data_IF_468766746919
#
_entry.id   IF_468766746919
#
_cell.length_a   1.000
_cell.length_b   1.000
_cell.length_c   1.000
_cell.angle_alpha   90.00
_cell.angle_beta   90.00
_cell.angle_gamma   90.00
#
_symmetry.space_group_name_H-M   'P 1'
#
loop_
_entity.id
_entity.type
_entity.pdbx_description
1 polymer ?
#
# COMPACT_ATOMS: atom_id res chain seq x y z
N UNK A 1 7.64 -6.27 3.66
CA UNK A 1 8.03 -5.23 2.32
C UNK A 1 8.46 -3.67 2.62
N UNK A 2 8.99 -3.65 1.75
CA UNK A 2 9.91 -2.22 1.98
C UNK A 2 9.81 -1.04 1.15
N UNK A 3 10.40 0.06 1.86
CA UNK A 3 9.83 1.27 0.68
C UNK A 3 10.93 1.14 -0.67
N UNK A 4 12.61 0.74 -0.76
CA UNK A 4 12.46 0.29 -1.85
C UNK A 4 11.81 -0.64 -3.21
N UNK A 5 11.38 -1.73 -2.49
CA UNK A 5 10.49 -2.56 -3.38
C UNK A 5 9.60 -2.01 -3.97
N UNK A 6 8.26 -0.94 -3.31
CA UNK A 6 7.52 -0.33 -4.00
C UNK A 6 7.91 0.82 -4.75
N UNK A 7 9.05 1.16 -4.52
CA UNK A 7 9.43 2.45 -5.69
C UNK A 7 9.78 1.96 -6.62
N UNK A 8 10.20 0.65 -6.91
CA UNK A 8 10.71 -0.19 -7.69
C UNK A 8 9.27 -0.81 -9.10
N UNK A 9 7.94 -0.51 -7.82
CA UNK A 9 6.50 -0.56 -8.52
C UNK A 9 6.26 0.26 -8.98
N UNK A 10 6.63 1.17 -9.04
CA UNK A 10 6.69 2.93 -9.55
C UNK A 10 5.46 3.56 -8.29
N UNK A 11 5.89 3.40 -7.05
CA UNK A 11 5.36 3.76 -5.90
C UNK A 11 5.90 5.06 -5.77
N UNK A 12 5.10 6.27 -5.49
CA UNK A 12 6.15 7.89 -5.22
C UNK A 12 5.87 8.21 -4.29
N UNK A 13 6.59 8.70 -3.16
CA UNK A 13 6.63 9.51 -2.20
C UNK A 13 5.88 10.82 -2.36
N UNK A 14 5.00 10.79 -1.34
CA UNK A 14 3.09 12.12 -2.01
C UNK A 14 3.80 13.04 -0.11
N UNK A 15 3.75 12.29 0.81
CA UNK A 15 3.92 13.32 1.93
C UNK A 15 4.67 12.38 3.21
N UNK A 16 5.44 13.21 3.47
CA UNK A 16 6.34 12.50 4.96
C UNK A 16 5.80 13.49 6.45
N UNK A 17 5.44 12.96 7.06
CA UNK A 17 4.68 13.44 8.53
C UNK A 17 5.47 12.54 9.81
N UNK A 18 6.21 13.81 10.67
CA UNK A 18 6.19 12.79 12.14
C UNK A 18 4.63 13.50 13.44
N UNK A 19 4.56 12.22 13.98
CA UNK A 19 3.44 12.27 15.35
C UNK A 19 4.01 11.80 16.21
N UNK A 20 4.21 12.07 17.31
CA UNK A 20 5.08 12.38 18.73
C UNK A 20 6.54 11.13 18.69
N UNK A 21 6.73 10.06 19.06
CA UNK A 21 7.67 9.56 18.37
C UNK A 21 8.13 8.44 16.74
N UNK A 22 7.19 9.16 16.32
CA UNK A 22 6.72 8.41 15.32
C UNK A 22 7.13 8.90 14.00
N UNK A 23 7.27 8.33 12.94
CA UNK A 23 7.74 8.56 11.52
C UNK A 23 6.98 8.36 10.57
N UNK A 24 6.41 8.66 9.59
CA UNK A 24 5.76 7.77 8.37
C UNK A 24 6.16 8.64 7.57
N UNK A 25 5.95 7.51 6.52
CA UNK A 25 6.39 8.01 4.58
C UNK A 25 4.81 7.67 3.99
N UNK A 26 4.50 8.35 3.38
CA UNK A 26 3.38 7.66 2.55
C UNK A 26 3.37 7.92 1.02
N UNK A 27 3.18 6.71 0.57
CA UNK A 27 3.56 6.54 -0.41
C UNK A 27 2.00 6.29 -1.27
N UNK A 28 1.75 7.03 -2.98
CA UNK A 28 0.93 6.69 -3.76
C UNK A 28 1.42 5.80 -5.21
N UNK A 29 0.75 5.63 -5.65
CA UNK A 29 0.03 4.55 -7.12
C UNK A 29 -1.69 4.47 -7.53
N UNK A 30 -1.59 5.27 -7.77
CA UNK A 30 -3.42 5.59 -8.52
C UNK A 30 -4.09 6.01 -7.52
N UNK A 31 -4.98 5.00 -6.83
CA UNK A 31 -5.61 5.62 -5.83
C UNK A 31 -5.85 4.87 -4.61
N UNK A 32 -4.49 4.33 -4.42
CA UNK A 32 -3.71 3.31 -3.66
C UNK A 32 -2.88 4.32 -2.94
N UNK A 33 -2.88 4.23 -1.83
CA UNK A 33 -1.93 4.70 -0.79
C UNK A 33 -1.34 3.89 0.26
N UNK A 34 0.19 3.78 0.31
CA UNK A 34 0.48 3.07 1.56
C UNK A 34 1.38 3.91 2.30
N UNK A 35 1.26 3.49 3.40
CA UNK A 35 2.02 4.07 4.70
C UNK A 35 2.88 3.27 5.33
N UNK A 36 4.47 3.92 5.06
CA UNK A 36 5.52 3.05 6.68
C UNK A 36 5.51 3.65 7.78
N UNK A 37 5.01 3.59 8.47
CA UNK A 37 5.49 4.03 10.16
C UNK A 37 6.86 3.69 10.69
N UNK A 38 7.93 4.25 10.98
CA UNK A 38 8.76 4.31 12.13
C UNK A 38 8.45 4.43 13.26
N UNK A 39 9.44 3.51 13.94
CA UNK A 39 10.11 4.31 15.56
C UNK A 39 11.57 4.35 15.32
N UNK A 40 12.10 5.81 15.75
CA UNK A 40 13.71 5.81 15.00
C UNK A 40 13.74 5.10 13.81
N UNK A 41 14.47 3.66 13.83
CA UNK A 41 15.04 3.04 12.58
C UNK A 41 14.16 1.75 12.35
N UNK A 42 12.94 1.43 13.40
CA UNK A 42 12.06 0.42 13.48
C UNK A 42 10.92 0.06 12.45
N UNK A 43 11.01 -0.64 11.55
CA UNK A 43 9.22 -0.29 10.61
C UNK A 43 8.38 -0.95 11.87
N UNK A 44 7.40 -0.27 12.03
CA UNK A 44 6.70 -0.95 13.14
C UNK A 44 5.41 -1.42 11.59
N UNK A 45 4.71 -0.78 11.05
CA UNK A 45 3.69 -1.24 10.36
C UNK A 45 3.70 -0.49 8.76
N UNK A 46 2.99 -1.14 7.83
CA UNK A 46 3.13 -0.75 6.56
C UNK A 46 1.30 -0.98 5.93
N UNK A 47 0.66 0.03 6.24
CA UNK A 47 -0.97 -0.05 5.75
C UNK A 47 -1.01 0.79 4.18
N UNK A 48 -1.83 -0.25 3.70
CA UNK A 48 -2.28 0.45 2.07
C UNK A 48 -3.98 0.96 2.32
N UNK A 49 -3.96 1.91 2.24
CA UNK A 49 -5.64 2.28 1.96
C UNK A 49 -6.08 2.88 0.52
N UNK A 50 -6.77 1.94 -0.43
CA UNK A 50 -7.59 2.40 -1.45
C UNK A 50 -8.98 3.41 -1.42
N UNK A 51 -8.30 4.52 -1.96
CA UNK A 51 -9.33 5.89 -1.56
C UNK A 51 -9.89 6.35 -2.41
N UNK A 52 -10.57 5.60 -3.77
CA UNK A 52 -11.11 5.64 -4.58
C UNK A 52 -11.67 4.12 -5.26
N UNK A 53 -12.86 4.30 -6.05
CA UNK A 53 -12.66 3.46 -6.48
C UNK A 53 -12.86 3.55 -7.92
N UNK A 54 -11.99 2.51 -8.50
CA UNK A 54 -12.20 3.29 -9.83
C UNK A 54 -11.78 1.96 -11.02
N UNK A 55 -13.71 2.31 -11.21
CA UNK A 55 -14.61 1.25 -12.11
C UNK A 55 -13.97 0.70 -13.71
N UNK A 56 -12.80 0.07 -13.53
CA UNK A 56 -12.32 -0.20 -14.72
C UNK A 56 -12.73 -1.85 -14.77
N UNK A 57 -13.23 -2.00 -16.41
CA UNK A 57 -13.34 -3.13 -16.75
C UNK A 57 -11.61 -4.12 -16.41
N UNK A 58 -12.29 -5.44 -16.13
CA UNK A 58 -10.81 -6.47 -15.27
C UNK A 58 -11.11 -7.55 -15.88
N UNK A 59 -10.38 -8.61 -16.35
CA UNK A 59 -10.08 -9.65 -16.69
C UNK A 59 -10.33 -10.55 -15.74
N UNK A 60 -11.06 -12.04 -16.29
CA UNK A 60 -11.09 -12.85 -14.77
C UNK A 60 -9.95 -13.13 -14.50
N UNK A 61 -9.02 -13.10 -14.94
CA UNK A 61 -7.41 -13.40 -14.20
C UNK A 61 -7.18 -12.70 -12.89
N UNK A 62 -7.43 -11.05 -13.19
CA UNK A 62 -7.43 -9.97 -12.69
C UNK A 62 -8.57 -10.18 -11.38
N UNK A 63 -9.57 -10.56 -11.49
CA UNK A 63 -10.68 -10.70 -10.70
C UNK A 63 -10.12 -11.87 -9.63
N UNK A 64 -9.76 -12.87 -10.58
CA UNK A 64 -9.39 -14.02 -9.42
C UNK A 64 -8.25 -13.65 -8.07
N UNK A 65 -6.93 -12.63 -9.49
CA UNK A 65 -5.75 -11.96 -8.26
C UNK A 65 -6.55 -11.12 -6.95
N UNK A 66 -7.65 -10.55 -7.40
CA UNK A 66 -8.23 -9.59 -6.17
C UNK A 66 -8.33 -10.38 -5.20
N UNK A 67 -9.73 -11.39 -5.49
CA UNK A 67 -10.30 -12.67 -5.15
C UNK A 67 -9.11 -13.28 -3.57
N UNK A 68 -8.32 -13.80 -4.17
CA UNK A 68 -6.84 -14.04 -3.90
C UNK A 68 -6.43 -12.99 -2.45
N UNK A 69 -6.44 -11.82 -2.52
CA UNK A 69 -6.21 -10.60 -1.69
C UNK A 69 -7.05 -10.29 -1.02
N UNK A 70 -8.14 -10.66 -0.89
CA UNK A 70 -9.44 -9.66 -0.31
C UNK A 70 -9.66 -11.06 1.11
N UNK A 71 -9.09 -12.51 0.66
CA UNK A 71 -9.50 -13.46 1.33
C UNK A 71 -10.60 -14.30 1.19
N UNK A 72 -11.13 -14.40 0.12
CA UNK A 72 -11.72 -15.38 -0.56
C UNK A 72 -10.69 -16.42 -1.16
N UNK A 73 -9.98 -17.45 -0.65
CA UNK A 73 -9.63 -18.41 -1.29
C UNK A 73 -9.60 -19.63 0.50
N UNK A 74 -11.22 -20.34 0.68
CA UNK A 74 -10.81 -21.38 0.79
C UNK A 74 -10.06 -22.68 0.93
N UNK A 75 -9.39 -23.32 0.75
CA UNK A 75 -9.71 -24.85 1.09
C UNK A 75 -10.64 -25.17 2.21
#
# INVERSE_FOLDING_TARGET
MTEEQIKELGWKLVKQYNHNQYHTNRYKLGCMEIEFTYEGKELLTHDVTISELNCMPISFNQAKMLTELLGHWSE
#
